data_IF_395229116872
#
_entry.id   IF_395229116872
#
_cell.length_a   1.000
_cell.length_b   1.000
_cell.length_c   1.000
_cell.angle_alpha   90.00
_cell.angle_beta   90.00
_cell.angle_gamma   90.00
#
_symmetry.space_group_name_H-M   'P 1'
#
loop_
_entity.id
_entity.type
_entity.pdbx_description
1 polymer ?
#
# COMPACT_ATOMS: atom_id res chain seq x y z
N UNK A 1 46.93 36.63 -1.82
CA UNK A 1 47.92 36.01 -1.10
C UNK A 1 48.54 35.02 -1.72
N UNK A 2 48.14 34.34 -3.18
CA UNK A 2 48.67 32.72 -3.19
C UNK A 2 48.53 31.70 -3.20
N UNK A 3 48.07 31.39 -2.02
CA UNK A 3 47.69 30.45 -1.00
C UNK A 3 46.58 29.88 -1.62
N UNK A 4 47.21 28.02 -1.55
CA UNK A 4 45.35 27.65 -1.96
C UNK A 4 45.02 27.36 -1.14
N UNK A 5 43.46 27.23 -1.02
CA UNK A 5 42.47 27.06 -0.04
C UNK A 5 42.29 25.63 0.02
N UNK A 6 42.00 25.14 1.48
CA UNK A 6 41.81 23.71 1.81
C UNK A 6 40.77 23.19 1.49
N UNK A 7 40.74 21.83 0.66
CA UNK A 7 39.95 21.26 0.06
C UNK A 7 38.62 20.88 1.22
N UNK A 8 38.96 21.46 2.83
CA UNK A 8 37.51 20.81 3.69
C UNK A 8 37.60 22.09 4.34
N UNK A 9 37.97 23.08 3.99
CA UNK A 9 37.36 24.65 4.27
C UNK A 9 36.24 24.96 3.37
N UNK A 10 35.31 25.31 4.58
CA UNK A 10 33.25 25.17 4.72
C UNK A 10 33.46 26.67 3.24
N UNK A 11 32.48 26.14 2.36
CA UNK A 11 32.24 27.37 1.28
C UNK A 11 31.87 28.67 1.86
N UNK A 12 30.76 28.58 3.19
CA UNK A 12 30.54 29.58 4.28
C UNK A 12 31.59 30.92 4.52
N UNK A 13 32.84 30.35 4.62
CA UNK A 13 34.38 30.40 4.89
C UNK A 13 34.76 30.98 3.58
N UNK A 14 34.58 30.48 2.64
CA UNK A 14 35.09 31.07 1.37
C UNK A 14 34.65 32.14 0.33
N UNK A 15 33.07 32.53 0.65
CA UNK A 15 32.32 33.16 0.12
C UNK A 15 32.36 34.97 1.45
N UNK A 16 33.38 34.62 2.39
CA UNK A 16 33.39 35.79 3.18
C UNK A 16 34.39 36.91 1.91
N UNK A 17 35.41 36.12 1.37
CA UNK A 17 36.59 37.12 1.06
C UNK A 17 36.48 36.86 -0.82
N UNK A 18 37.29 37.74 -1.64
CA UNK A 18 37.13 37.53 -3.08
C UNK A 18 37.96 36.54 -2.96
N UNK A 19 37.75 35.30 -4.08
CA UNK A 19 38.72 34.68 -4.49
C UNK A 19 38.96 34.44 -5.90
N UNK A 20 39.77 33.48 -6.23
CA UNK A 20 40.52 32.86 -7.73
C UNK A 20 40.41 31.42 -8.16
N UNK A 21 39.07 31.17 -8.55
CA UNK A 21 39.05 30.24 -9.27
C UNK A 21 40.00 29.55 -10.73
N UNK A 22 40.75 29.07 -10.56
CA UNK A 22 41.23 28.17 -11.58
C UNK A 22 41.07 26.90 -12.42
N UNK A 23 40.64 26.95 -13.46
CA UNK A 23 39.96 25.91 -14.26
C UNK A 23 41.36 25.51 -15.31
N UNK A 24 42.01 24.42 -15.27
CA UNK A 24 42.59 24.24 -16.64
C UNK A 24 43.56 25.64 -16.69
N UNK A 25 43.76 25.94 -17.49
CA UNK A 25 45.41 27.14 -17.67
C UNK A 25 44.52 28.47 -17.35
N UNK A 26 43.22 28.93 -17.55
CA UNK A 26 42.14 29.82 -17.00
C UNK A 26 41.89 30.37 -15.36
N UNK A 27 42.77 31.71 -15.05
CA UNK A 27 41.82 32.08 -13.87
C UNK A 27 40.73 32.95 -13.75
N UNK A 28 39.61 32.62 -13.11
CA UNK A 28 38.90 33.77 -12.99
C UNK A 28 38.69 34.47 -11.56
N UNK A 29 38.47 35.85 -11.36
CA UNK A 29 38.34 36.59 -10.30
C UNK A 29 36.87 36.26 -9.76
N UNK A 30 36.57 35.70 -8.96
CA UNK A 30 34.87 35.66 -8.42
C UNK A 30 34.65 36.51 -6.99
N UNK A 31 33.62 37.48 -7.36
CA UNK A 31 33.58 38.18 -5.97
C UNK A 31 32.66 37.77 -5.55
N UNK A 32 32.26 37.45 -4.63
CA UNK A 32 31.04 36.55 -3.44
C UNK A 32 29.76 38.51 -3.67
N UNK A 33 28.57 37.93 -3.60
CA UNK A 33 27.70 39.09 -2.82
C UNK A 33 28.25 39.01 -1.86
N UNK A 34 27.86 40.08 -1.21
CA UNK A 34 28.63 40.79 0.05
C UNK A 34 27.23 39.95 1.24
N UNK A 35 27.29 38.88 1.84
CA UNK A 35 25.84 38.62 2.49
C UNK A 35 24.93 39.76 3.86
N UNK A 36 24.02 39.45 3.07
CA UNK A 36 22.74 40.90 3.80
C UNK A 36 23.36 40.11 5.49
N UNK A 37 23.84 41.22 6.19
CA UNK A 37 23.98 40.72 7.67
C UNK A 37 22.50 40.97 8.13
N UNK A 38 21.92 40.05 8.96
CA UNK A 38 20.75 40.65 9.98
C UNK A 38 21.26 41.40 10.87
N UNK A 39 20.51 42.62 10.89
CA UNK A 39 20.82 43.43 12.15
C UNK A 39 21.52 42.69 13.43
N UNK A 40 22.10 42.95 13.93
CA UNK A 40 22.96 42.24 15.30
C UNK A 40 21.79 42.05 16.13
N UNK A 41 21.09 42.70 16.33
CA UNK A 41 20.20 42.80 17.44
C UNK A 41 19.14 41.19 16.64
N UNK A 42 18.75 41.50 15.67
CA UNK A 42 17.91 39.87 15.08
C UNK A 42 18.64 38.95 15.33
N UNK A 43 20.03 38.84 15.01
CA UNK A 43 21.01 37.84 14.96
C UNK A 43 21.09 37.20 16.41
N UNK A 44 21.25 38.14 17.47
CA UNK A 44 21.24 37.65 19.06
C UNK A 44 19.60 37.44 18.94
N UNK A 45 18.65 37.83 19.29
CA UNK A 45 17.11 37.19 19.14
C UNK A 45 17.35 36.25 18.40
N UNK A 46 17.66 35.96 17.45
CA UNK A 46 17.84 34.45 16.45
C UNK A 46 18.46 33.28 17.04
N UNK A 47 19.96 33.84 17.74
CA UNK A 47 20.40 32.95 18.50
C UNK A 47 20.25 32.23 19.82
N UNK A 48 19.70 33.32 20.40
CA UNK A 48 18.75 32.88 22.06
C UNK A 48 17.50 32.35 21.30
N UNK A 49 16.74 32.03 20.62
CA UNK A 49 15.56 31.38 20.69
C UNK A 49 16.21 29.62 19.68
N UNK A 50 17.18 29.90 18.65
CA UNK A 50 18.52 28.67 18.74
C UNK A 50 18.69 27.74 20.09
N UNK A 51 19.58 28.76 21.21
CA UNK A 51 20.17 28.34 22.23
C UNK A 51 18.93 27.38 22.94
N UNK A 52 17.16 28.35 23.04
CA UNK A 52 16.60 28.00 23.76
C UNK A 52 16.01 26.39 23.41
N UNK A 53 15.75 26.25 22.03
CA UNK A 53 15.44 24.95 21.05
C UNK A 53 16.26 23.94 21.09
N UNK A 54 17.53 24.49 21.23
CA UNK A 54 18.50 23.19 21.80
C UNK A 54 18.92 22.67 23.09
N UNK A 55 18.44 23.38 24.16
CA UNK A 55 18.35 23.19 25.41
C UNK A 55 17.00 22.63 26.09
N UNK A 56 16.17 22.88 25.33
CA UNK A 56 14.66 22.18 25.34
C UNK A 56 15.23 20.84 24.47
N UNK A 57 15.70 20.25 23.44
CA UNK A 57 16.04 19.18 22.72
C UNK A 57 16.80 18.39 23.79
N UNK A 58 17.95 19.23 24.32
CA UNK A 58 18.78 18.60 25.69
C UNK A 58 17.85 18.19 26.75
N UNK A 59 17.00 18.98 27.22
CA UNK A 59 16.24 18.79 28.41
C UNK A 59 15.58 17.66 28.31
N UNK A 60 14.74 17.44 27.14
CA UNK A 60 13.87 16.65 26.82
C UNK A 60 13.76 14.74 26.27
N UNK A 61 15.54 15.03 25.96
CA UNK A 61 16.19 14.43 25.81
C UNK A 61 15.36 13.11 24.48
N UNK A 62 14.90 13.87 23.48
CA UNK A 62 14.45 13.75 22.69
C UNK A 62 15.12 12.34 21.84
N UNK A 63 16.13 11.99 21.56
CA UNK A 63 16.54 10.48 21.66
C UNK A 63 15.84 9.79 22.18
N UNK A 64 16.44 9.65 23.63
CA UNK A 64 15.80 8.43 24.49
C UNK A 64 14.78 8.31 24.37
N UNK A 65 13.44 9.82 24.03
CA UNK A 65 12.58 9.63 23.69
C UNK A 65 11.75 8.87 22.55
N UNK A 66 12.52 9.19 21.44
CA UNK A 66 12.56 8.37 19.72
C UNK A 66 12.77 6.64 20.52
N UNK A 67 13.80 6.19 21.14
CA UNK A 67 14.17 5.19 21.10
C UNK A 67 12.95 4.56 21.79
N UNK A 68 12.48 5.11 22.84
CA UNK A 68 11.77 4.30 23.87
C UNK A 68 10.05 4.25 22.83
N UNK A 69 9.81 5.18 22.46
CA UNK A 69 8.75 4.98 21.38
C UNK A 69 8.80 4.02 20.37
N UNK A 70 9.93 4.21 19.29
CA UNK A 70 10.61 2.60 18.72
C UNK A 70 10.03 1.42 19.53
N UNK A 71 10.88 1.33 20.83
CA UNK A 71 10.36 0.06 21.52
C UNK A 71 9.29 -0.12 21.78
N UNK A 72 8.15 1.02 21.89
CA UNK A 72 6.98 0.56 22.54
C UNK A 72 6.05 0.22 21.27
N UNK A 73 6.52 1.27 20.05
CA UNK A 73 5.87 0.74 18.40
C UNK A 73 5.95 -0.65 18.57
N UNK A 74 7.15 -1.25 18.64
CA UNK A 74 7.75 -2.43 17.75
C UNK A 74 6.95 -3.50 19.43
N UNK A 75 6.78 -3.37 20.63
CA UNK A 75 6.48 -4.11 21.57
C UNK A 75 4.88 -4.48 21.08
N UNK A 76 4.05 -3.09 20.91
CA UNK A 76 2.67 -3.66 20.75
C UNK A 76 2.69 -4.02 19.01
N UNK A 77 3.36 -3.56 18.15
CA UNK A 77 2.81 -4.60 17.17
C UNK A 77 3.49 -6.52 17.02
N UNK A 78 4.15 -6.26 18.25
CA UNK A 78 4.48 -7.67 18.15
C UNK A 78 3.25 -8.47 19.06
N UNK A 79 2.49 -8.01 19.90
CA UNK A 79 1.07 -8.05 20.53
C UNK A 79 0.17 -8.10 20.03
N UNK A 80 0.20 -7.56 19.13
CA UNK A 80 -1.22 -7.47 17.80
C UNK A 80 -0.41 -8.49 17.12
N UNK A 81 0.45 -8.93 16.33
CA UNK A 81 0.61 -9.78 15.87
C UNK A 81 -0.03 -10.99 16.44
N UNK A 82 0.84 -11.19 17.37
CA UNK A 82 0.28 -12.12 18.61
C UNK A 82 -1.29 -12.83 18.32
N UNK A 83 -1.72 -11.78 18.50
CA UNK A 83 -3.51 -11.69 18.88
C UNK A 83 -3.89 -11.89 17.52
N UNK A 84 -3.02 -11.47 16.22
CA UNK A 84 -3.90 -11.87 15.23
C UNK A 84 -3.47 -13.20 14.22
N UNK A 85 -2.59 -14.18 15.05
CA UNK A 85 -2.20 -15.62 14.38
C UNK A 85 -3.45 -16.40 14.67
N UNK A 86 -3.90 -16.27 16.03
CA UNK A 86 -5.19 -17.73 15.83
C UNK A 86 -5.92 -16.93 15.06
N UNK A 87 -6.60 -15.80 14.81
CA UNK A 87 -7.49 -15.51 13.83
C UNK A 87 -7.26 -15.78 12.48
N UNK A 88 -5.71 -15.71 12.02
CA UNK A 88 -5.36 -15.43 10.50
C UNK A 88 -5.16 -17.00 10.24
N UNK A 89 -4.79 -18.06 11.48
CA UNK A 89 -5.39 -19.38 11.19
C UNK A 89 -6.72 -19.58 10.77
N UNK A 90 -7.33 -19.30 11.18
CA UNK A 90 -8.93 -19.54 10.90
C UNK A 90 -9.29 -18.86 9.67
N UNK A 91 -8.84 -17.77 9.51
CA UNK A 91 -9.58 -16.77 8.14
C UNK A 91 -8.60 -17.89 7.07
N UNK A 92 -7.31 -18.56 7.12
CA UNK A 92 -6.67 -18.82 5.97
C UNK A 92 -7.51 -20.25 6.11
N UNK A 93 -7.97 -20.99 6.97
CA UNK A 93 -9.02 -22.16 6.88
C UNK A 93 -9.56 -21.99 5.77
N UNK A 94 -10.87 -20.83 6.09
CA UNK A 94 -12.30 -20.64 5.85
C UNK A 94 -11.33 -20.08 3.93
N UNK A 95 -10.55 -19.45 4.16
CA UNK A 95 -10.40 -19.09 2.64
C UNK A 95 -9.69 -20.14 1.90
N UNK A 96 -9.31 -21.31 2.14
CA UNK A 96 -8.95 -22.30 1.35
C UNK A 96 -10.31 -23.21 1.24
N UNK A 97 -11.10 -23.25 2.13
CA UNK A 97 -12.49 -23.86 2.14
C UNK A 97 -13.34 -23.51 1.04
N UNK A 98 -13.52 -21.79 0.81
CA UNK A 98 -14.08 -21.11 0.00
C UNK A 98 -13.52 -21.51 -1.29
N UNK A 99 -12.19 -21.32 -1.57
CA UNK A 99 -11.62 -20.90 -2.65
C UNK A 99 -11.87 -22.90 -3.19
N UNK A 100 -11.72 -23.70 -2.74
CA UNK A 100 -11.76 -25.13 -3.07
C UNK A 100 -13.05 -25.39 -3.57
N UNK A 101 -14.65 -24.47 -2.59
CA UNK A 101 -15.67 -24.71 -3.53
C UNK A 101 -15.85 -24.26 -4.99
N UNK A 102 -15.48 -23.02 -4.78
CA UNK A 102 -15.22 -22.04 -5.91
C UNK A 102 -14.47 -22.81 -7.28
N UNK A 103 -13.35 -23.12 -7.17
CA UNK A 103 -12.41 -24.01 -7.59
C UNK A 103 -13.69 -25.18 -8.19
N UNK A 104 -14.02 -26.19 -7.44
CA UNK A 104 -15.39 -26.80 -7.89
C UNK A 104 -16.10 -26.40 -8.80
N UNK A 105 -16.99 -25.28 -8.54
CA UNK A 105 -18.14 -24.71 -9.05
C UNK A 105 -17.83 -24.48 -10.42
N UNK A 106 -16.23 -24.03 -10.76
CA UNK A 106 -15.52 -23.20 -12.15
C UNK A 106 -15.65 -24.62 -13.08
N UNK A 107 -14.93 -25.65 -12.52
CA UNK A 107 -14.82 -27.07 -12.87
C UNK A 107 -16.28 -27.39 -13.24
N UNK A 108 -17.07 -26.96 -12.45
CA UNK A 108 -18.69 -27.95 -13.09
C UNK A 108 -19.10 -26.93 -13.56
N UNK A 109 -19.01 -25.82 -13.99
CA UNK A 109 -19.03 -24.52 -15.27
C UNK A 109 -18.27 -25.05 -16.45
N UNK A 110 -17.47 -25.89 -16.23
CA UNK A 110 -16.73 -26.67 -17.81
C UNK A 110 -17.21 -27.85 -18.03
N UNK A 111 -17.61 -29.06 -17.11
CA UNK A 111 -18.29 -29.76 -17.36
C UNK A 111 -19.76 -29.76 -18.21
N UNK A 112 -20.18 -28.94 -17.24
CA UNK A 112 -21.73 -28.17 -17.89
C UNK A 112 -21.44 -28.02 -19.36
N UNK A 113 -20.34 -27.02 -19.83
CA UNK A 113 -20.52 -26.66 -21.41
C UNK A 113 -19.40 -28.13 -22.20
N UNK A 114 -18.79 -28.94 -21.63
CA UNK A 114 -18.90 -30.00 -22.38
C UNK A 114 -19.64 -31.06 -22.68
N UNK A 115 -20.55 -30.85 -21.86
CA UNK A 115 -21.76 -32.17 -21.60
C UNK A 115 -22.43 -31.93 -22.93
N UNK A 116 -23.06 -30.21 -22.54
CA UNK A 116 -23.74 -29.37 -23.39
C UNK A 116 -23.39 -29.37 -24.97
N UNK A 117 -21.94 -29.29 -25.43
CA UNK A 117 -21.44 -29.95 -26.81
C UNK A 117 -21.51 -31.10 -27.08
N UNK A 118 -21.14 -32.29 -26.09
CA UNK A 118 -21.26 -33.36 -26.39
C UNK A 118 -22.81 -33.75 -26.57
N UNK A 119 -24.07 -33.51 -25.92
CA UNK A 119 -24.91 -33.73 -25.94
C UNK A 119 -25.72 -32.78 -27.96
N UNK A 120 -24.91 -32.10 -27.92
CA UNK A 120 -25.51 -31.50 -29.25
C UNK A 120 -24.94 -31.96 -30.37
N UNK A 121 -23.27 -32.21 -30.14
CA UNK A 121 -22.78 -33.32 -31.46
C UNK A 121 -23.42 -34.94 -31.25
N UNK A 122 -23.52 -35.55 -30.22
CA UNK A 122 -24.38 -36.57 -30.59
C UNK A 122 -25.47 -36.73 -31.54
N UNK A 123 -26.77 -35.77 -30.90
CA UNK A 123 -27.53 -35.30 -31.48
C UNK A 123 -27.81 -35.00 -33.09
N UNK A 124 -26.69 -34.13 -33.35
CA UNK A 124 -26.50 -33.96 -34.58
C UNK A 124 -25.89 -34.67 -35.64
N UNK A 125 -24.94 -35.42 -35.14
CA UNK A 125 -24.01 -36.36 -36.40
C UNK A 125 -24.86 -37.99 -36.40
N UNK A 126 -25.56 -38.25 -35.48
CA UNK A 126 -26.03 -39.33 -34.65
C UNK A 126 -28.11 -39.60 -35.10
N UNK A 127 -28.51 -38.44 -34.43
CA UNK A 127 -29.87 -38.91 -33.99
C UNK A 127 -30.99 -37.59 -35.17
N UNK A 128 -30.18 -36.65 -35.44
CA UNK A 128 -31.16 -35.52 -35.93
C UNK A 128 -30.18 -35.25 -36.85
N UNK A 129 -30.53 -34.83 -38.58
CA UNK A 129 -30.11 -33.84 -39.04
C UNK A 129 -29.67 -32.17 -38.62
N UNK A 130 -28.34 -31.38 -38.96
CA UNK A 130 -28.37 -30.05 -38.58
C UNK A 130 -29.36 -29.66 -38.84
N UNK A 131 -30.66 -29.34 -39.98
CA UNK A 131 -31.30 -28.70 -39.90
C UNK A 131 -32.60 -28.39 -39.26
N UNK A 132 -32.63 -29.81 -38.24
CA UNK A 132 -33.68 -29.43 -36.89
C UNK A 132 -32.43 -29.09 -35.62
N UNK A 133 -31.63 -29.22 -35.41
CA UNK A 133 -30.78 -29.03 -34.45
C UNK A 133 -30.53 -26.94 -34.36
N UNK A 134 -30.54 -26.53 -36.05
CA UNK A 134 -29.92 -25.34 -35.85
C UNK A 134 -30.94 -24.34 -34.97
N UNK A 135 -32.27 -24.16 -35.26
CA UNK A 135 -33.24 -23.80 -34.37
C UNK A 135 -33.03 -23.86 -32.73
N UNK A 136 -32.64 -25.10 -32.36
CA UNK A 136 -32.31 -25.35 -30.82
C UNK A 136 -31.02 -24.68 -30.40
N UNK A 137 -29.69 -24.62 -30.82
CA UNK A 137 -28.72 -24.26 -30.79
C UNK A 137 -28.56 -22.60 -30.78
N UNK A 138 -29.44 -22.03 -31.83
CA UNK A 138 -29.78 -20.63 -31.56
C UNK A 138 -30.18 -20.09 -30.43
N UNK A 139 -31.89 -20.72 -30.00
CA UNK A 139 -32.43 -20.68 -28.47
C UNK A 139 -31.61 -20.56 -27.46
N UNK A 140 -30.56 -22.14 -27.10
CA UNK A 140 -29.39 -22.06 -26.45
C UNK A 140 -28.47 -20.92 -25.99
N UNK A 141 -27.69 -20.28 -27.03
CA UNK A 141 -27.02 -19.26 -27.35
C UNK A 141 -27.60 -17.84 -26.89
N UNK A 142 -28.93 -17.65 -27.05
CA UNK A 142 -29.80 -16.49 -27.15
C UNK A 142 -30.06 -16.68 -25.19
N UNK A 143 -30.46 -18.19 -25.30
CA UNK A 143 -31.03 -17.94 -23.39
C UNK A 143 -29.73 -17.89 -23.03
N UNK A 144 -28.32 -18.36 -23.06
CA UNK A 144 -27.01 -17.76 -22.11
C UNK A 144 -26.97 -16.40 -22.08
N UNK A 145 -27.30 -15.68 -23.21
CA UNK A 145 -26.80 -14.18 -23.57
C UNK A 145 -27.92 -13.53 -22.63
N UNK A 146 -29.24 -14.28 -22.57
CA UNK A 146 -30.36 -13.60 -21.76
C UNK A 146 -29.87 -14.25 -19.87
N UNK A 147 -28.90 -15.74 -19.79
CA UNK A 147 -28.70 -15.28 -18.38
C UNK A 147 -27.38 -14.47 -18.29
N UNK A 148 -26.77 -14.01 -18.91
CA UNK A 148 -25.51 -13.14 -18.64
C UNK A 148 -25.98 -11.57 -18.53
N UNK A 149 -27.26 -11.28 -19.05
CA UNK A 149 -28.08 -9.97 -18.72
C UNK A 149 -28.83 -10.18 -17.68
N UNK A 150 -29.18 -11.22 -17.44
CA UNK A 150 -29.99 -11.31 -15.55
C UNK A 150 -28.79 -11.26 -14.65
N UNK A 151 -27.65 -11.82 -14.82
CA UNK A 151 -27.06 -11.54 -14.05
C UNK A 151 -26.70 -10.08 -13.42
N UNK A 152 -26.31 -9.30 -14.67
CA UNK A 152 -26.13 -7.96 -14.84
C UNK A 152 -27.21 -7.57 -13.97
N UNK A 153 -28.58 -7.35 -14.09
CA UNK A 153 -29.41 -7.27 -13.72
C UNK A 153 -29.48 -7.37 -12.06
N UNK A 154 -29.16 -8.63 -11.56
CA UNK A 154 -29.26 -9.07 -10.47
C UNK A 154 -28.17 -8.37 -10.09
N UNK A 155 -26.64 -8.44 -10.38
CA UNK A 155 -25.50 -8.15 -9.46
C UNK A 155 -24.71 -6.71 -9.85
N UNK A 156 -25.59 -5.64 -10.71
CA UNK A 156 -24.62 -4.43 -11.39
C UNK A 156 -23.65 -4.51 -11.74
N UNK A 157 -22.98 -5.92 -12.08
CA UNK A 157 -21.57 -6.47 -12.93
C UNK A 157 -21.63 -6.81 -13.95
N UNK A 158 -21.01 -6.36 -14.94
CA UNK A 158 -21.00 -7.48 -16.04
C UNK A 158 -20.56 -9.09 -16.29
N UNK A 159 -20.95 -9.83 -16.59
CA UNK A 159 -20.46 -10.89 -16.30
C UNK A 159 -19.08 -11.47 -17.02
N UNK A 160 -18.29 -11.36 -15.95
CA UNK A 160 -16.68 -11.01 -16.30
C UNK A 160 -16.24 -12.34 -15.60
N UNK A 161 -15.51 -13.25 -16.18
CA UNK A 161 -15.08 -14.40 -15.72
C UNK A 161 -14.33 -14.31 -13.86
N UNK A 162 -13.11 -13.44 -14.07
CA UNK A 162 -12.39 -13.16 -12.85
C UNK A 162 -13.31 -12.64 -11.80
N UNK A 163 -13.77 -11.24 -12.15
CA UNK A 163 -14.72 -10.77 -11.27
C UNK A 163 -16.40 -11.61 -10.79
N UNK A 164 -16.60 -12.52 -11.40
CA UNK A 164 -17.72 -13.79 -11.07
C UNK A 164 -17.13 -14.84 -10.38
N UNK A 165 -16.01 -15.03 -10.55
CA UNK A 165 -15.53 -15.90 -9.20
C UNK A 165 -14.93 -15.26 -8.03
N UNK A 166 -14.30 -14.09 -7.76
CA UNK A 166 -14.07 -13.36 -6.58
C UNK A 166 -15.46 -13.08 -6.30
N UNK A 167 -16.40 -12.73 -6.72
CA UNK A 167 -18.00 -12.44 -6.05
C UNK A 167 -17.85 -14.10 -5.80
N UNK A 168 -18.39 -15.09 -6.21
CA UNK A 168 -18.69 -16.21 -5.98
C UNK A 168 -17.59 -16.70 -4.73
N UNK A 169 -16.24 -16.39 -4.94
CA UNK A 169 -15.44 -16.62 -3.81
C UNK A 169 -16.34 -15.86 -2.42
N UNK A 170 -16.04 -14.64 -2.35
CA UNK A 170 -16.83 -13.99 -1.16
C UNK A 170 -17.99 -14.33 -0.74
N UNK A 171 -19.29 -14.50 -1.56
CA UNK A 171 -20.24 -15.22 -1.06
C UNK A 171 -19.93 -16.38 -0.24
N UNK A 172 -19.18 -17.64 -0.72
CA UNK A 172 -18.42 -18.80 0.28
C UNK A 172 -17.89 -18.59 1.41
N UNK A 173 -17.08 -17.19 0.91
CA UNK A 173 -16.12 -16.73 2.35
C UNK A 173 -17.55 -16.57 3.34
N UNK A 174 -17.70 -15.18 2.94
CA UNK A 174 -19.19 -14.87 4.25
C UNK A 174 -19.91 -16.10 4.82
N UNK A 175 -20.37 -16.53 3.98
CA UNK A 175 -21.06 -17.67 4.57
C UNK A 175 -20.30 -18.67 5.53
N UNK A 176 -19.34 -18.84 5.19
CA UNK A 176 -18.26 -19.64 6.01
C UNK A 176 -17.91 -18.72 7.21
N UNK A 177 -17.74 -18.09 7.35
CA UNK A 177 -16.88 -16.42 8.50
C UNK A 177 -18.25 -16.69 9.24
N UNK A 178 -19.78 -16.65 8.42
CA UNK A 178 -21.03 -16.55 9.11
C UNK A 178 -21.10 -17.64 10.16
N UNK A 179 -21.17 -18.85 9.54
CA UNK A 179 -20.98 -20.15 10.11
C UNK A 179 -20.21 -20.37 11.23
N UNK A 180 -19.01 -19.89 11.23
CA UNK A 180 -17.74 -20.33 12.34
C UNK A 180 -18.17 -19.31 13.77
N UNK A 181 -18.97 -18.74 13.46
CA UNK A 181 -18.79 -17.16 14.25
C UNK A 181 -17.61 -16.19 13.94
N UNK A 182 -16.62 -16.33 12.98
CA UNK A 182 -15.51 -15.60 12.85
C UNK A 182 -16.16 -14.19 13.03
N UNK A 183 -15.07 -13.72 14.06
CA UNK A 183 -15.82 -12.17 14.59
C UNK A 183 -14.71 -11.40 13.38
N UNK A 184 -15.12 -11.28 12.42
CA UNK A 184 -14.64 -10.34 10.88
C UNK A 184 -14.13 -8.62 11.11
N UNK A 185 -15.14 -8.36 11.93
CA UNK A 185 -14.60 -6.58 12.54
C UNK A 185 -13.38 -6.65 13.25
N UNK A 186 -13.26 -7.59 14.38
CA UNK A 186 -12.21 -7.83 15.25
C UNK A 186 -11.07 -7.94 14.37
N UNK A 187 -10.79 -8.91 13.64
CA UNK A 187 -9.76 -9.17 12.32
C UNK A 187 -9.32 -7.96 11.90
N UNK A 188 -10.22 -7.20 11.09
CA UNK A 188 -10.34 -5.69 10.45
C UNK A 188 -9.42 -5.07 11.52
N UNK A 189 -9.95 -4.63 12.94
CA UNK A 189 -9.44 -3.41 13.48
C UNK A 189 -8.10 -3.98 13.93
N UNK A 190 -8.03 -5.23 14.51
CA UNK A 190 -6.47 -5.76 14.49
C UNK A 190 -5.65 -5.45 13.16
N UNK A 191 -5.50 -5.94 12.18
CA UNK A 191 -5.35 -5.06 11.21
C UNK A 191 -5.11 -3.87 10.65
N UNK A 192 -5.87 -2.97 10.49
CA UNK A 192 -5.68 -1.65 10.68
C UNK A 192 -4.76 -0.90 12.14
N UNK A 193 -4.87 -1.36 13.02
CA UNK A 193 -3.71 -1.74 14.10
C UNK A 193 -2.75 -1.53 13.86
N UNK A 194 -2.00 -2.69 13.10
CA UNK A 194 -1.11 -3.25 12.45
C UNK A 194 -0.42 -2.28 11.71
N UNK A 195 -1.51 -2.01 10.13
CA UNK A 195 -0.68 -1.62 9.63
C UNK A 195 -0.69 0.14 9.93
N UNK A 196 -1.20 0.98 11.36
CA UNK A 196 -0.96 2.02 11.61
C UNK A 196 0.16 1.70 12.44
N UNK A 197 0.55 0.87 12.83
CA UNK A 197 1.69 1.04 14.16
C UNK A 197 2.84 0.60 12.73
N UNK A 198 2.86 -0.10 11.61
CA UNK A 198 3.77 -0.56 10.99
C UNK A 198 3.84 0.88 10.47
N UNK A 199 2.94 1.87 9.64
CA UNK A 199 3.07 3.01 9.15
C UNK A 199 3.83 4.51 10.03
N UNK A 200 3.43 4.30 10.97
CA UNK A 200 4.20 5.15 12.67
C UNK A 200 5.69 4.62 12.71
N UNK A 201 5.87 3.55 12.88
CA UNK A 201 7.52 3.29 12.75
C UNK A 201 8.05 3.72 11.78
N UNK A 202 7.44 3.09 10.38
CA UNK A 202 8.23 3.20 9.25
C UNK A 202 8.70 5.14 9.38
N UNK A 203 7.79 5.86 9.99
CA UNK A 203 7.99 6.95 9.71
C UNK A 203 8.66 7.48 10.49
N UNK A 204 8.88 6.99 12.15
CA UNK A 204 9.61 7.38 12.90
C UNK A 204 11.64 7.06 12.24
N UNK A 205 11.49 5.80 12.02
CA UNK A 205 12.80 5.24 10.61
C UNK A 205 13.37 6.08 9.67
N UNK A 206 12.68 7.24 9.26
CA UNK A 206 12.84 7.83 8.03
C UNK A 206 14.19 8.27 8.11
N UNK A 207 15.07 8.08 7.37
CA UNK A 207 16.44 8.89 7.84
C UNK A 207 16.93 10.56 7.55
N UNK A 208 15.79 11.42 6.43
CA UNK A 208 15.57 12.60 6.73
C UNK A 208 14.56 12.93 7.75
N UNK A 209 14.09 12.58 8.43
CA UNK A 209 13.19 12.80 10.01
C UNK A 209 13.88 12.81 11.32
N UNK A 210 15.04 11.79 11.10
CA UNK A 210 15.90 11.69 12.25
C UNK A 210 15.90 12.94 12.77
N UNK A 211 15.48 13.28 14.01
CA UNK A 211 15.21 13.84 15.19
C UNK A 211 14.09 15.59 15.24
N UNK A 212 13.53 15.16 13.92
CA UNK A 212 12.45 15.89 13.40
C UNK A 212 11.05 15.67 14.37
N UNK A 213 10.34 16.41 15.03
CA UNK A 213 9.04 15.85 15.57
C UNK A 213 8.40 15.36 14.53
N UNK A 214 7.86 14.03 14.62
CA UNK A 214 6.92 13.06 13.97
C UNK A 214 5.69 13.89 13.46
N UNK A 215 5.75 14.25 11.74
CA UNK A 215 4.54 15.27 11.33
C UNK A 215 2.99 14.47 11.64
N UNK A 216 2.27 15.03 12.05
CA UNK A 216 1.08 14.36 12.66
C UNK A 216 0.00 14.00 11.00
N UNK A 217 -0.39 13.25 10.85
CA UNK A 217 -1.12 13.28 9.60
C UNK A 217 -2.12 13.89 10.15
N UNK A 218 -2.52 14.98 9.00
CA UNK A 218 -3.72 15.99 9.43
C UNK A 218 -4.81 14.78 8.50
N UNK A 219 -6.03 14.65 9.86
CA UNK A 219 -6.68 14.35 9.68
C UNK A 219 -8.01 15.13 8.14
N UNK A 220 -7.32 15.05 7.03
CA UNK A 220 -8.32 15.33 5.89
C UNK A 220 -8.47 14.45 5.11
N UNK A 221 -9.31 13.04 5.05
CA UNK A 221 -10.64 13.14 4.04
C UNK A 221 -10.66 11.72 4.73
#
# INVERSE_FOLDING_TARGET
>A
DGTRVASSTGIDLLLLDDFKLIINDVTYHVRPPKRELLSHENATTLNDVKTLVQQLYTALCIEEHQLNKEKELIGRLEELKEQLAPLEKVRMELSRKAEKRTTLVLWGGLAYMATQFGILARLTWWEYSWDIMEPVTYFITYGSAMAMYAYFVMTRQEYVYPDARDRQYLLFFHKGAKKTRFDLEKYNQLKDAIAQAELDLKRLRDPLQVHLPIQQIDEKD
#
